data_IF_043325334538
#
_entry.id   IF_043325334538
#
_cell.length_a   1.000
_cell.length_b   1.000
_cell.length_c   1.000
_cell.angle_alpha   90.00
_cell.angle_beta   90.00
_cell.angle_gamma   90.00
#
_symmetry.space_group_name_H-M   'P 1'
#
loop_
_entity.id
_entity.type
_entity.pdbx_description
1 polymer ?
#
# COMPACT_ATOMS: atom_id res chain seq x y z
N UNK A 1 -5.67 30.12 -16.63
CA UNK A 1 -5.57 30.33 -14.90
C UNK A 1 -4.98 28.62 -14.69
N UNK A 2 -3.69 29.31 -14.13
CA UNK A 2 -2.82 28.07 -13.29
C UNK A 2 -3.68 28.04 -12.05
N UNK A 3 -4.67 26.84 -11.85
CA UNK A 3 -4.80 26.56 -10.58
C UNK A 3 -3.61 25.20 -10.12
N UNK A 4 -3.09 25.97 -9.13
CA UNK A 4 -2.00 25.45 -8.03
C UNK A 4 -2.97 24.49 -7.33
N UNK A 5 -3.30 23.44 -7.42
CA UNK A 5 -4.16 22.07 -6.76
C UNK A 5 -3.02 21.56 -5.63
N UNK A 6 -3.86 21.66 -4.54
CA UNK A 6 -2.98 21.47 -3.25
C UNK A 6 -2.68 19.86 -3.13
N UNK A 7 -1.74 19.50 -2.85
CA UNK A 7 -1.12 18.06 -2.94
C UNK A 7 -2.00 17.58 -1.90
N UNK A 8 -2.70 16.20 -3.06
CA UNK A 8 -4.12 15.78 -2.05
C UNK A 8 -3.50 14.45 -1.39
N UNK A 9 -2.75 14.55 -0.42
CA UNK A 9 -2.51 13.15 0.51
C UNK A 9 -3.75 12.56 0.91
N UNK A 10 -3.12 11.03 0.36
CA UNK A 10 -3.80 10.24 0.94
C UNK A 10 -2.96 9.58 2.31
N UNK A 11 -3.72 10.19 3.58
CA UNK A 11 -3.10 9.86 4.51
C UNK A 11 -3.68 8.59 5.03
N UNK A 12 -2.70 7.42 4.91
CA UNK A 12 -3.40 6.11 5.65
C UNK A 12 -2.72 6.27 7.29
N UNK A 13 -4.01 6.69 7.61
CA UNK A 13 -3.88 7.04 9.36
C UNK A 13 -3.46 5.83 10.42
N UNK A 14 -2.57 5.73 10.73
CA UNK A 14 -2.05 4.96 11.51
C UNK A 14 -2.11 4.77 12.94
N UNK A 15 -3.36 4.83 13.43
CA UNK A 15 -3.88 5.51 14.88
C UNK A 15 -3.60 4.09 15.97
N UNK A 16 -2.18 3.47 16.09
CA UNK A 16 -2.21 2.69 16.76
C UNK A 16 -2.50 2.98 18.57
N UNK A 17 -3.53 2.69 18.98
CA UNK A 17 -4.00 2.85 20.71
C UNK A 17 -3.24 1.52 21.01
N UNK A 18 -2.26 1.71 22.28
CA UNK A 18 -1.34 0.98 22.87
C UNK A 18 -2.35 0.45 24.02
N UNK A 19 -2.08 -0.64 24.63
CA UNK A 19 -2.00 -1.46 26.16
C UNK A 19 -2.33 -3.14 25.66
N UNK A 20 -0.52 -3.05 26.43
CA UNK A 20 -0.64 -3.95 27.06
C UNK A 20 -0.46 -4.92 27.98
N UNK A 21 0.45 -5.85 27.96
CA UNK A 21 1.38 -6.24 28.55
C UNK A 21 1.29 -7.83 28.55
N UNK A 22 2.58 -8.44 28.82
CA UNK A 22 2.76 -9.97 29.56
C UNK A 22 4.39 -10.85 29.10
N UNK A 23 5.32 -10.84 30.11
CA UNK A 23 6.28 -11.63 29.98
C UNK A 23 6.47 -13.18 29.55
N UNK A 24 7.92 -13.49 29.20
CA UNK A 24 7.99 -15.01 28.85
C UNK A 24 8.13 -15.86 29.58
N UNK A 25 8.15 -17.22 28.89
CA UNK A 25 9.09 -18.36 29.44
C UNK A 25 9.44 -18.87 28.66
N UNK A 26 11.16 -19.36 29.20
CA UNK A 26 11.63 -20.28 28.57
C UNK A 26 11.96 -21.59 29.12
N UNK A 27 11.87 -22.31 28.00
CA UNK A 27 13.22 -23.48 28.10
C UNK A 27 14.06 -24.03 26.76
N UNK A 28 15.26 -24.53 27.49
CA UNK A 28 16.23 -24.50 26.41
C UNK A 28 15.91 -26.05 26.13
N UNK A 29 16.64 -27.25 24.95
CA UNK A 29 17.54 -28.21 24.76
C UNK A 29 17.73 -27.80 23.28
N UNK A 30 19.32 -27.86 23.25
CA UNK A 30 20.36 -28.52 22.45
C UNK A 30 20.24 -29.44 21.82
N UNK A 31 20.70 -29.41 20.63
CA UNK A 31 21.67 -29.94 19.61
C UNK A 31 22.01 -30.11 18.21
N UNK A 32 23.71 -29.85 18.14
CA UNK A 32 24.52 -29.67 17.43
C UNK A 32 23.88 -30.53 15.63
N UNK A 33 24.25 -30.40 14.41
CA UNK A 33 25.55 -30.91 13.43
C UNK A 33 25.44 -30.01 12.93
N UNK A 34 26.63 -29.86 12.36
CA UNK A 34 27.56 -29.04 10.74
C UNK A 34 27.11 -29.69 9.91
N UNK A 35 26.29 -28.81 9.19
CA UNK A 35 26.38 -28.14 7.24
C UNK A 35 25.92 -27.33 6.43
N UNK A 36 26.13 -26.04 7.38
CA UNK A 36 25.82 -25.32 5.97
C UNK A 36 26.82 -23.88 6.65
N UNK A 37 27.35 -24.07 5.92
CA UNK A 37 28.78 -22.80 5.77
C UNK A 37 28.85 -21.75 4.95
N UNK A 38 27.66 -22.12 4.00
CA UNK A 38 27.20 -21.10 2.82
C UNK A 38 25.98 -20.72 2.93
N UNK A 39 25.31 -20.76 4.09
CA UNK A 39 23.83 -20.59 4.13
C UNK A 39 23.79 -19.09 4.77
N UNK A 40 24.45 -18.83 5.75
CA UNK A 40 24.32 -17.34 6.80
C UNK A 40 24.76 -16.42 6.23
N UNK A 41 25.82 -16.21 5.46
CA UNK A 41 25.67 -15.44 4.70
C UNK A 41 25.03 -14.71 3.81
N UNK A 42 24.73 -15.32 2.28
CA UNK A 42 23.68 -15.64 1.81
C UNK A 42 22.15 -15.22 2.43
N UNK A 43 21.98 -15.34 3.44
CA UNK A 43 20.82 -14.93 3.81
C UNK A 43 20.86 -13.88 4.53
N UNK A 44 22.06 -13.13 5.07
CA UNK A 44 22.49 -12.06 5.64
C UNK A 44 22.48 -10.84 4.26
N UNK A 45 22.81 -11.88 2.97
CA UNK A 45 22.95 -10.66 1.99
C UNK A 45 21.50 -10.04 1.64
N UNK A 46 20.34 -11.35 1.61
CA UNK A 46 19.23 -11.04 0.99
C UNK A 46 18.35 -10.77 1.81
N UNK A 47 18.09 -10.58 3.50
CA UNK A 47 18.05 -9.61 4.27
C UNK A 47 18.01 -8.41 4.15
N UNK A 48 19.46 -7.90 3.59
CA UNK A 48 20.09 -6.57 3.26
C UNK A 48 19.05 -6.11 1.86
N UNK A 49 19.08 -6.89 1.11
CA UNK A 49 18.56 -6.78 -0.03
C UNK A 49 17.55 -6.64 -0.10
N UNK A 50 16.56 -6.95 0.63
CA UNK A 50 15.06 -6.77 1.23
C UNK A 50 14.42 -5.53 2.17
N UNK A 51 15.85 -5.35 3.17
CA UNK A 51 15.54 -4.06 3.05
C UNK A 51 15.84 -2.68 2.37
N UNK A 52 16.65 -2.67 1.40
CA UNK A 52 17.11 -1.74 0.46
C UNK A 52 16.13 -1.81 -0.45
N UNK A 53 15.33 -2.84 -0.57
CA UNK A 53 13.77 -2.91 -1.85
C UNK A 53 12.95 -1.37 -1.07
N UNK A 54 12.82 -1.93 0.13
CA UNK A 54 12.13 -1.48 0.64
C UNK A 54 12.66 0.67 0.83
N UNK A 55 13.64 0.61 1.01
CA UNK A 55 14.21 2.15 1.54
C UNK A 55 14.08 2.58 0.15
N UNK A 56 14.90 1.64 -1.05
CA UNK A 56 14.47 2.67 -2.27
C UNK A 56 13.11 2.96 -2.92
N UNK A 57 12.29 2.00 -2.55
CA UNK A 57 10.93 2.68 -2.76
C UNK A 57 10.22 3.70 -1.87
N UNK A 58 10.54 3.68 -0.58
CA UNK A 58 10.61 4.96 0.05
C UNK A 58 11.32 6.47 -0.43
N UNK A 59 12.59 5.94 -0.87
CA UNK A 59 13.11 7.30 -1.83
C UNK A 59 12.82 7.86 -2.62
N UNK A 60 12.35 6.36 -3.56
CA UNK A 60 11.40 6.98 -5.43
C UNK A 60 10.06 7.64 -5.26
N UNK A 61 9.56 7.55 -4.02
CA UNK A 61 8.35 7.81 -3.47
C UNK A 61 8.49 9.29 -3.16
N UNK A 62 9.21 9.53 -2.28
CA UNK A 62 9.55 11.24 -1.71
C UNK A 62 10.13 11.70 -2.81
N UNK A 63 10.87 11.43 -3.87
CA UNK A 63 11.30 11.98 -4.62
C UNK A 63 10.40 12.51 -5.66
N UNK A 64 9.14 11.47 -5.67
CA UNK A 64 8.34 11.52 -6.83
C UNK A 64 8.75 11.21 -8.50
N UNK A 65 9.07 9.91 -8.10
CA UNK A 65 10.38 9.23 -9.13
C UNK A 65 9.09 7.84 -9.22
N UNK A 66 8.07 8.37 -9.77
CA UNK A 66 7.36 7.21 -10.13
C UNK A 66 7.69 5.80 -10.75
N UNK A 67 8.42 6.00 -11.64
CA UNK A 67 9.08 4.91 -12.72
C UNK A 67 9.52 3.26 -11.96
N UNK A 68 10.67 3.86 -10.49
CA UNK A 68 11.38 4.03 -9.72
C UNK A 68 10.34 3.30 -8.47
N UNK A 69 9.57 3.53 -8.06
CA UNK A 69 8.38 3.37 -7.17
C UNK A 69 7.60 2.13 -7.73
N UNK A 70 7.70 2.38 -9.39
CA UNK A 70 6.64 0.88 -9.56
C UNK A 70 7.53 0.12 -9.86
N UNK A 71 8.65 -0.49 -10.07
CA UNK A 71 9.46 -1.25 -10.01
C UNK A 71 9.27 -2.07 -9.08
N UNK A 72 9.59 -1.51 -7.64
CA UNK A 72 9.69 -2.07 -6.17
C UNK A 72 8.33 -2.86 -6.05
N UNK A 73 7.16 -2.61 -6.59
CA UNK A 73 6.11 -3.45 -6.56
C UNK A 73 5.88 -4.93 -7.00
N UNK A 74 5.50 -5.78 -6.22
CA UNK A 74 5.27 -7.49 -6.57
C UNK A 74 4.48 -6.86 -7.84
N UNK A 75 4.58 -8.35 -8.50
CA UNK A 75 3.64 -8.44 -9.82
C UNK A 75 2.22 -8.35 -9.20
N UNK A 76 1.75 -9.17 -7.94
CA UNK A 76 0.27 -9.35 -7.25
C UNK A 76 -0.05 -7.68 -6.96
N UNK A 77 0.78 -6.73 -7.08
CA UNK A 77 0.40 -5.65 -6.59
C UNK A 77 -0.18 -5.14 -8.06
N UNK A 78 0.82 -5.01 -8.90
CA UNK A 78 0.58 -4.50 -10.22
C UNK A 78 -0.88 -5.05 -11.28
N UNK A 79 -0.92 -6.17 -10.33
CA UNK A 79 -2.25 -6.81 -10.85
C UNK A 79 -3.41 -5.86 -9.99
N UNK A 80 -3.42 -5.67 -9.10
CA UNK A 80 -4.53 -4.79 -8.01
C UNK A 80 -4.66 -3.45 -8.79
N UNK A 81 -3.58 -2.98 -9.03
CA UNK A 81 -3.90 -1.63 -9.85
C UNK A 81 -4.25 -1.94 -11.28
N UNK A 82 -4.26 -3.24 -11.74
CA UNK A 82 -4.93 -3.36 -13.09
C UNK A 82 -6.64 -3.69 -13.04
N UNK A 83 -6.86 -4.13 -11.70
CA UNK A 83 -8.08 -4.57 -11.58
C UNK A 83 -8.86 -3.38 -10.65
N UNK A 84 -7.95 -2.18 -10.28
CA UNK A 84 -8.42 -0.72 -9.82
C UNK A 84 -8.57 -0.15 -11.06
N UNK A 85 -8.01 -0.09 -12.13
CA UNK A 85 -8.09 1.11 -13.29
C UNK A 85 -9.33 -0.07 -14.03
N UNK A 86 -9.52 -1.21 -14.23
CA UNK A 86 -10.64 -1.62 -14.99
C UNK A 86 -11.84 -1.21 -13.87
N UNK A 87 -11.77 -1.23 -12.74
CA UNK A 87 -13.12 -1.06 -12.48
C UNK A 87 -13.32 0.72 -12.43
N UNK A 88 -12.25 1.47 -12.38
CA UNK A 88 -12.96 3.10 -12.58
C UNK A 88 -12.94 3.15 -14.13
N UNK A 89 -12.78 2.59 -14.66
CA UNK A 89 -13.54 2.42 -16.54
C UNK A 89 -14.56 2.33 -16.41
N UNK A 90 -15.00 0.76 -16.06
CA UNK A 90 -16.08 0.55 -16.00
C UNK A 90 -17.27 0.09 -14.72
N UNK A 91 -16.19 -0.08 -13.90
CA UNK A 91 -17.53 -0.68 -12.59
C UNK A 91 -18.39 -0.02 -12.18
N UNK A 92 -19.39 -0.55 -12.34
CA UNK A 92 -20.66 -0.05 -11.37
C UNK A 92 -20.36 0.48 -9.82
N UNK A 93 -20.81 1.18 -9.30
CA UNK A 93 -20.95 1.79 -7.99
C UNK A 93 -20.91 0.04 -6.56
N UNK A 94 -21.54 -0.39 -7.00
CA UNK A 94 -21.93 -1.85 -6.24
C UNK A 94 -20.23 -2.46 -7.17
N UNK A 95 -19.97 -3.02 -7.96
CA UNK A 95 -18.76 -3.55 -7.94
C UNK A 95 -17.42 -3.12 -7.52
N UNK A 96 -17.21 -1.61 -7.24
CA UNK A 96 -16.35 -0.84 -6.49
C UNK A 96 -16.46 -0.77 -5.40
N UNK A 97 -17.60 -0.92 -4.46
CA UNK A 97 -17.64 -1.38 -3.05
C UNK A 97 -17.39 -2.45 -2.69
N UNK A 98 -17.46 -3.84 -3.49
CA UNK A 98 -17.35 -5.37 -3.25
C UNK A 98 -15.87 -5.90 -2.84
N UNK A 99 -14.72 -4.49 -3.25
CA UNK A 99 -13.49 -4.44 -3.22
C UNK A 99 -13.34 -3.78 -1.70
N UNK A 100 -13.96 -3.15 -0.82
CA UNK A 100 -13.22 -3.01 -0.36
C UNK A 100 -13.57 -1.77 0.14
N UNK A 101 -12.91 -0.82 1.90
CA UNK A 101 -12.98 0.69 1.47
C UNK A 101 -11.82 1.51 0.51
N UNK A 102 -10.54 0.87 1.19
CA UNK A 102 -9.42 1.29 0.18
C UNK A 102 -9.51 0.81 -0.75
N UNK A 103 -9.96 -0.23 -1.67
CA UNK A 103 -10.19 -0.81 -3.44
C UNK A 103 -11.02 0.98 -3.90
N UNK A 104 -12.02 1.19 -2.51
CA UNK A 104 -13.37 1.87 -3.42
C UNK A 104 -12.47 3.52 -3.33
N UNK A 105 -11.56 3.58 -2.41
CA UNK A 105 -11.47 5.43 -2.11
C UNK A 105 -10.03 4.79 -3.68
N UNK A 106 -9.23 4.15 -3.82
CA UNK A 106 -8.51 4.28 -4.96
C UNK A 106 -9.27 4.27 -6.50
N UNK A 107 -10.54 3.49 -6.65
CA UNK A 107 -11.17 3.36 -8.01
C UNK A 107 -11.52 5.16 -8.00
N UNK A 108 -12.34 5.24 -7.23
CA UNK A 108 -12.91 7.17 -7.34
C UNK A 108 -11.50 7.97 -7.45
N UNK A 109 -10.87 7.76 -6.86
CA UNK A 109 -9.41 8.98 -6.79
C UNK A 109 -8.97 8.47 -8.41
N UNK A 110 -9.09 7.23 -9.04
CA UNK A 110 -8.25 7.28 -10.28
C UNK A 110 -9.54 8.09 -11.31
N UNK A 111 -11.07 7.81 -10.93
CA UNK A 111 -11.99 8.64 -12.06
C UNK A 111 -12.04 10.14 -11.68
N UNK A 112 -11.17 10.56 -10.73
CA UNK A 112 -11.09 11.74 -10.51
C UNK A 112 -9.69 12.64 -11.16
N UNK A 113 -8.86 11.49 -11.19
CA UNK A 113 -7.26 12.25 -11.46
C UNK A 113 -7.14 12.09 -13.01
N UNK A 114 -8.20 10.68 -13.83
CA UNK A 114 -7.25 10.95 -14.96
C UNK A 114 -8.92 10.78 -16.05
N UNK A 115 -8.81 11.11 -17.31
CA UNK A 115 -10.06 10.97 -18.29
C UNK A 115 -10.03 9.41 -18.46
N UNK A 116 -11.08 9.08 -19.03
CA UNK A 116 -11.33 7.42 -19.86
C UNK A 116 -10.00 6.86 -21.04
N UNK A 117 -9.50 8.29 -21.50
CA UNK A 117 -8.78 7.49 -22.62
C UNK A 117 -7.12 7.31 -22.25
N UNK A 118 -6.66 8.51 -21.39
CA UNK A 118 -5.44 8.54 -20.27
C UNK A 118 -5.20 6.89 -19.78
N UNK A 119 -6.58 7.02 -19.06
CA UNK A 119 -6.57 5.39 -17.93
C UNK A 119 -6.70 4.18 -18.54
N UNK A 120 -7.39 4.11 -19.93
CA UNK A 120 -7.64 3.04 -20.35
C UNK A 120 -6.29 3.04 -21.37
N UNK A 121 -5.15 3.61 -21.38
CA UNK A 121 -4.38 3.55 -22.23
C UNK A 121 -2.66 2.93 -21.12
N UNK A 122 -3.10 3.41 -19.92
CA UNK A 122 -1.58 3.03 -19.08
C UNK A 122 -1.57 1.62 -18.53
N UNK A 123 -0.23 1.27 -18.74
CA UNK A 123 0.02 0.05 -17.81
C UNK A 123 -0.13 0.03 -15.96
N UNK A 124 -0.18 -0.68 -15.52
CA UNK A 124 -0.06 -0.85 -13.75
C UNK A 124 1.26 0.16 -13.76
N UNK A 125 2.05 -0.35 -13.95
CA UNK A 125 3.21 0.47 -14.09
C UNK A 125 3.56 2.01 -14.30
N UNK A 126 2.61 2.30 -15.00
CA UNK A 126 2.42 3.48 -15.93
C UNK A 126 1.39 4.34 -15.08
N UNK A 127 0.53 3.15 -14.25
CA UNK A 127 -0.32 3.84 -13.44
C UNK A 127 0.26 4.78 -11.90
N UNK A 128 0.95 3.41 -11.68
CA UNK A 128 1.83 3.38 -10.28
C UNK A 128 2.44 4.99 -10.55
N UNK A 129 3.45 5.03 -11.82
CA UNK A 129 4.23 6.22 -12.18
C UNK A 129 3.57 7.45 -11.98
N UNK A 130 2.42 7.59 -12.44
CA UNK A 130 1.62 8.92 -13.07
C UNK A 130 0.90 9.36 -11.25
N UNK A 131 0.94 8.10 -10.97
CA UNK A 131 0.31 8.24 -9.30
C UNK A 131 1.25 8.93 -8.13
N UNK A 132 1.99 8.52 -8.24
CA UNK A 132 3.42 8.54 -7.31
C UNK A 132 4.18 10.18 -7.63
N UNK A 133 4.21 10.36 -9.17
CA UNK A 133 4.24 11.50 -9.67
C UNK A 133 3.70 13.06 -9.30
N UNK A 134 1.98 12.57 -9.49
CA UNK A 134 0.70 13.39 -8.74
C UNK A 134 0.82 13.61 -7.22
N UNK A 135 1.88 12.96 -6.48
CA UNK A 135 1.75 12.67 -5.11
C UNK A 135 0.78 12.27 -4.50
N UNK A 136 -0.24 11.44 -5.39
CA UNK A 136 -1.23 10.27 -4.49
C UNK A 136 -0.93 9.78 -3.28
N UNK A 137 0.50 9.53 -3.25
CA UNK A 137 1.18 8.31 -2.26
C UNK A 137 2.25 9.54 -1.45
N UNK A 138 1.13 9.96 -0.60
CA UNK A 138 1.41 11.21 0.56
C UNK A 138 2.75 11.01 1.10
N UNK A 139 3.47 11.84 1.12
CA UNK A 139 5.25 12.14 2.10
C UNK A 139 4.88 11.44 2.86
N UNK A 140 4.43 12.23 4.05
CA UNK A 140 4.23 11.76 5.30
C UNK A 140 4.12 10.66 5.43
N UNK A 141 3.21 9.37 5.16
CA UNK A 141 2.59 8.15 5.03
C UNK A 141 3.87 7.33 5.31
N UNK A 142 4.97 7.93 4.74
CA UNK A 142 6.08 6.71 4.65
C UNK A 142 7.61 6.89 5.46
N UNK A 143 7.71 8.51 5.95
CA UNK A 143 8.14 8.99 6.86
C UNK A 143 8.60 8.65 8.28
N UNK A 144 7.75 7.57 8.73
CA UNK A 144 8.31 6.86 10.02
C UNK A 144 8.00 5.33 10.16
N UNK A 145 8.02 4.89 8.72
CA UNK A 145 7.42 3.20 8.55
C UNK A 145 8.71 3.21 8.01
N UNK A 146 9.16 2.05 8.77
CA UNK A 146 10.45 0.94 8.66
C UNK A 146 10.05 -0.57 8.63
N UNK A 147 10.64 -1.50 7.87
CA UNK A 147 11.29 -2.90 8.37
C UNK A 147 11.58 -3.45 9.49
N UNK A 148 11.02 -4.07 10.11
CA UNK A 148 11.18 -4.56 11.72
C UNK A 148 12.02 -5.88 11.22
N UNK A 149 11.53 -7.05 11.85
CA UNK A 149 12.09 -8.53 11.57
C UNK A 149 12.26 -8.59 10.19
N UNK A 150 13.45 -9.53 9.34
CA UNK A 150 12.71 -8.93 7.98
C UNK A 150 13.40 -11.23 8.36
N UNK A 151 12.99 -12.16 7.75
CA UNK A 151 12.46 -13.61 7.38
C UNK A 151 12.54 -13.88 5.97
N UNK A 152 13.87 -14.32 5.71
CA UNK A 152 14.46 -15.26 4.21
C UNK A 152 13.74 -16.22 4.00
N UNK A 153 13.30 -16.64 3.67
CA UNK A 153 13.37 -17.94 2.77
C UNK A 153 12.99 -18.61 1.11
N UNK A 154 14.50 -18.67 0.28
CA UNK A 154 14.58 -18.77 -0.89
C UNK A 154 14.25 -17.03 -1.99
N UNK A 155 13.32 -17.34 -2.28
CA UNK A 155 12.86 -16.53 -3.04
C UNK A 155 11.50 -15.93 -2.59
N UNK A 156 11.98 -16.19 -1.38
CA UNK A 156 10.38 -15.25 -1.13
C UNK A 156 10.73 -14.77 0.66
N UNK A 157 10.64 -13.65 1.22
CA UNK A 157 11.00 -12.72 2.26
C UNK A 157 9.97 -12.05 2.98
N UNK A 158 9.18 -12.10 4.44
CA UNK A 158 8.47 -11.37 4.94
C UNK A 158 9.02 -10.00 5.84
N UNK A 159 8.37 -9.24 6.11
CA UNK A 159 8.81 -8.20 7.31
C UNK A 159 7.56 -7.54 7.92
N UNK A 160 8.04 -7.13 9.07
CA UNK A 160 7.28 -6.62 10.26
C UNK A 160 7.53 -5.17 9.80
N UNK A 161 6.27 -4.63 9.47
CA UNK A 161 6.05 -3.12 9.43
C UNK A 161 5.92 -2.91 11.08
N UNK A 162 6.98 -1.47 10.99
CA UNK A 162 7.01 -0.87 12.16
C UNK A 162 6.76 0.76 11.96
N UNK A 163 5.65 1.46 12.83
CA UNK A 163 6.04 2.98 12.91
C UNK A 163 6.18 3.36 14.03
N UNK A 164 7.44 4.38 13.87
CA UNK A 164 8.22 5.12 15.16
C UNK A 164 8.32 3.87 16.11
N UNK A 165 9.57 2.87 15.45
CA UNK A 165 9.72 1.91 16.59
C UNK A 165 8.62 1.25 17.13
N UNK A 166 7.41 1.01 16.74
CA UNK A 166 6.34 0.31 17.19
C UNK A 166 5.84 -0.62 16.15
N UNK A 167 5.37 -2.22 16.13
CA UNK A 167 4.73 -2.83 15.31
C UNK A 167 3.40 -2.10 15.08
N UNK A 168 3.52 -2.26 13.49
CA UNK A 168 2.27 -1.91 13.19
C UNK A 168 1.35 -3.09 13.19
N UNK A 169 1.62 -4.28 13.40
CA UNK A 169 0.54 -5.27 13.26
C UNK A 169 0.19 -5.78 11.88
N UNK A 170 1.31 -5.82 10.67
CA UNK A 170 1.25 -5.84 9.52
C UNK A 170 2.68 -6.24 8.98
N UNK A 171 2.53 -7.60 9.07
CA UNK A 171 3.72 -7.92 7.80
C UNK A 171 3.78 -8.42 6.17
N UNK A 172 4.45 -7.30 5.62
CA UNK A 172 5.12 -7.28 4.48
C UNK A 172 5.37 -8.47 3.36
N UNK A 173 4.78 -9.35 2.64
CA UNK A 173 5.58 -10.11 1.74
C UNK A 173 5.98 -9.57 0.63
N UNK A 174 7.58 -10.06 0.47
CA UNK A 174 8.45 -9.67 -0.34
C UNK A 174 8.74 -11.21 -1.43
N UNK A 175 8.95 -10.79 -2.65
CA UNK A 175 8.86 -12.18 -3.96
C UNK A 175 10.07 -11.14 -4.82
N UNK A 176 11.03 -12.39 -4.66
CA UNK A 176 11.76 -11.92 -5.82
C UNK A 176 11.85 -12.22 -6.90
N UNK A 177 11.69 -11.22 -7.81
CA UNK A 177 11.34 -11.77 -9.29
C UNK A 177 11.83 -10.66 -10.14
N UNK A 178 12.82 -11.40 -11.11
CA UNK A 178 13.56 -11.68 -12.49
C UNK A 178 15.20 -11.21 -11.62
N UNK A 179 15.22 -11.94 -10.50
CA UNK A 179 16.22 -11.41 -9.34
C UNK A 179 16.39 -10.37 -8.87
N UNK A 180 15.13 -9.41 -8.66
CA UNK A 180 15.06 -7.91 -7.46
C UNK A 180 13.98 -8.66 -6.67
N UNK A 181 14.38 -8.24 -5.54
CA UNK A 181 13.33 -8.39 -4.41
C UNK A 181 12.18 -7.06 -4.96
N UNK A 182 10.81 -7.64 -4.03
CA UNK A 182 9.50 -6.50 -4.62
C UNK A 182 8.98 -7.46 -3.82
N UNK A 183 8.17 -6.01 -3.13
CA UNK A 183 7.18 -6.20 -1.82
C UNK A 183 5.46 -6.00 -2.67
N UNK A 184 4.74 -6.70 -1.68
CA UNK A 184 3.20 -6.45 -1.86
C UNK A 184 3.07 -5.75 -1.11
N UNK A 185 2.03 -4.79 -0.92
CA UNK A 185 1.09 -4.28 -0.38
C UNK A 185 -0.02 -4.64 0.14
N UNK A 186 -0.57 -5.54 -0.45
CA UNK A 186 -1.99 -6.15 -0.37
C UNK A 186 -2.62 -6.25 1.01
N UNK A 187 -1.71 -6.95 1.85
CA UNK A 187 -2.10 -7.30 3.30
C UNK A 187 -2.13 -5.73 4.09
N UNK A 188 -0.85 -4.54 3.40
CA UNK A 188 -1.54 -3.38 4.16
C UNK A 188 -2.55 -2.69 3.83
N UNK A 189 -3.52 -2.77 2.68
CA UNK A 189 -4.61 -2.99 1.81
C UNK A 189 -6.02 -3.58 2.90
N UNK A 190 -5.85 -4.43 3.03
CA UNK A 190 -6.62 -5.21 3.83
C UNK A 190 -6.76 -4.47 5.29
N UNK A 191 -5.65 -4.69 5.90
CA UNK A 191 -5.24 -3.89 7.35
C UNK A 191 -5.88 -2.00 7.14
N UNK A 192 -6.05 -1.65 6.33
CA UNK A 192 -6.18 -0.18 6.08
C UNK A 192 -7.93 -0.44 5.84
N UNK A 193 -8.77 -1.05 5.51
CA UNK A 193 -10.14 -1.82 5.43
C UNK A 193 -10.27 -1.75 6.68
N UNK A 194 -9.89 -2.82 7.11
CA UNK A 194 -10.74 -2.95 9.02
C UNK A 194 -10.16 -1.84 9.70
N UNK A 195 -9.13 -0.90 9.74
CA UNK A 195 -8.68 0.07 10.54
C UNK A 195 -10.41 0.98 9.79
N UNK A 196 -10.60 1.31 9.04
CA UNK A 196 -11.59 2.17 7.81
C UNK A 196 -13.00 1.81 8.77
N UNK A 197 -13.06 0.35 8.61
CA UNK A 197 -14.43 0.03 9.01
C UNK A 197 -14.78 0.43 10.70
N UNK A 198 -13.53 -0.16 11.15
CA UNK A 198 -13.49 0.37 12.72
C UNK A 198 -13.53 1.74 12.72
N UNK A 199 -13.08 2.77 12.69
CA UNK A 199 -12.99 3.93 12.56
C UNK A 199 -14.67 4.63 12.28
N UNK A 200 -15.34 4.15 10.89
CA UNK A 200 -16.81 4.15 10.54
C UNK A 200 -17.88 3.81 11.73
N UNK A 201 -17.74 2.40 12.51
CA UNK A 201 -18.23 2.23 13.95
C UNK A 201 -18.14 3.43 14.68
N UNK A 202 -16.85 3.78 15.29
CA UNK A 202 -16.52 4.18 16.15
C UNK A 202 -17.42 5.62 16.17
N UNK A 203 -17.24 6.24 14.98
CA UNK A 203 -17.98 7.27 14.21
C UNK A 203 -19.68 7.11 14.20
N UNK A 204 -20.28 5.87 13.85
CA UNK A 204 -22.02 5.56 13.80
C UNK A 204 -22.01 6.28 12.37
N UNK A 205 -21.26 6.05 11.78
CA UNK A 205 -21.45 6.45 10.10
C UNK A 205 -21.33 5.06 9.46
N UNK A 206 -21.85 4.75 8.75
CA UNK A 206 -21.71 4.00 7.31
C UNK A 206 -20.38 3.77 6.72
N UNK A 207 -19.49 2.58 6.31
CA UNK A 207 -18.41 2.63 5.16
C UNK A 207 -18.04 3.82 4.14
N UNK A 208 -19.94 3.67 3.81
CA UNK A 208 -19.75 4.20 2.64
C UNK A 208 -19.79 5.93 2.62
N UNK A 209 -20.76 6.45 4.06
CA UNK A 209 -20.60 7.63 4.40
C UNK A 209 -19.02 8.29 4.89
N UNK A 210 -18.30 7.64 5.05
CA UNK A 210 -16.62 7.82 5.46
C UNK A 210 -16.40 8.25 3.99
N UNK A 211 -16.20 7.22 3.12
CA UNK A 211 -15.80 6.95 1.79
C UNK A 211 -16.53 8.50 1.19
N UNK A 212 -17.68 8.89 1.24
CA UNK A 212 -18.23 10.23 0.25
C UNK A 212 -17.44 11.21 1.39
N UNK A 213 -17.41 11.22 2.55
CA UNK A 213 -16.60 12.18 3.29
C UNK A 213 -15.31 12.34 2.59
N UNK A 214 -14.73 11.27 2.98
CA UNK A 214 -13.10 11.49 2.26
C UNK A 214 -13.51 12.44 0.66
N UNK A 215 -13.86 11.64 -0.26
CA UNK A 215 -13.54 12.12 -1.88
C UNK A 215 -14.44 13.54 -1.75
N UNK A 216 -15.61 13.62 -0.69
CA UNK A 216 -15.62 15.57 -0.42
C UNK A 216 -14.14 16.22 -0.08
N UNK A 217 -13.77 15.70 0.64
CA UNK A 217 -12.40 16.11 1.36
C UNK A 217 -11.11 16.64 0.03
N UNK A 218 -11.25 15.53 -0.29
CA UNK A 218 -10.46 15.69 -1.60
C UNK A 218 -10.30 16.31 -2.56
N UNK A 219 -11.93 16.27 -3.26
CA UNK A 219 -12.45 17.06 -4.49
C UNK A 219 -13.60 17.75 -4.28
N UNK A 220 -13.94 18.07 -3.23
CA UNK A 220 -15.37 18.65 -3.29
C UNK A 220 -16.68 17.84 -2.78
N UNK A 221 -17.56 18.11 -1.81
CA UNK A 221 -18.91 17.17 -1.92
C UNK A 221 -19.64 16.85 -3.17
N UNK A 222 -19.86 17.99 -4.04
CA UNK A 222 -20.76 18.20 -5.02
C UNK A 222 -20.29 17.28 -6.15
N UNK A 223 -18.75 17.05 -6.39
CA UNK A 223 -18.23 15.79 -7.00
C UNK A 223 -18.96 14.63 -7.24
N UNK A 224 -18.49 13.99 -6.12
CA UNK A 224 -18.49 12.67 -5.52
C UNK A 224 -19.66 11.94 -6.34
N UNK A 225 -20.77 12.56 -6.41
CA UNK A 225 -22.05 11.77 -7.32
C UNK A 225 -21.28 11.53 -8.83
N UNK A 226 -20.69 12.27 -9.10
CA UNK A 226 -19.91 11.78 -10.62
C UNK A 226 -18.79 11.29 -10.68
N UNK A 227 -17.92 10.97 -9.70
CA UNK A 227 -16.92 10.17 -9.21
C UNK A 227 -17.76 8.79 -9.08
N UNK A 228 -18.38 8.57 -8.38
CA UNK A 228 -19.15 7.17 -8.43
C UNK A 228 -19.79 6.50 -9.44
N UNK A 229 -19.57 7.51 -10.50
CA UNK A 229 -19.72 6.50 -11.65
C UNK A 229 -18.68 6.58 -12.25
N UNK A 230 -18.78 4.98 -13.17
CA UNK A 230 -17.28 4.98 -14.28
C UNK A 230 -16.99 6.18 -15.31
N UNK A 231 -16.05 5.72 -15.79
CA UNK A 231 -15.53 6.87 -16.90
C UNK A 231 -16.01 6.31 -18.31
N UNK A 232 -16.49 5.30 -18.52
CA UNK A 232 -17.31 5.03 -19.81
C UNK A 232 -18.32 4.11 -19.41
N UNK A 233 -19.46 4.57 -19.24
CA UNK A 233 -20.34 3.86 -19.01
C UNK A 233 -21.66 5.19 -19.73
#
# INVERSE_FOLDING_TARGET
>A
MNRTMPAVALAAVLLVGACGGGTPVATSSSSATSAATTSSVDVADEEEAVRKAFADYREAAQAKDGVAAAALLSQDMLDYYTGARDLALTGSEQQVREGGVTASILVYVLRAEFDAAELGGMSAEQLVSAAVEKGLVSENSLDNVELGTVVVDGDTARADLTSRGQSAGVELPFHKEDGSWRFDLGPLMVAGDEALETVAGERGVTVEQLVDTTLGTLYGADRVPELKKPLQG
#
